data_IF_980659663260
#
_entry.id   IF_980659663260
#
_cell.length_a   1.000
_cell.length_b   1.000
_cell.length_c   1.000
_cell.angle_alpha   90.00
_cell.angle_beta   90.00
_cell.angle_gamma   90.00
#
_symmetry.space_group_name_H-M   'P 1'
#
loop_
_entity.id
_entity.type
_entity.pdbx_description
1 polymer ?
#
# COMPACT_ATOMS: atom_id res chain seq x y z
N UNK A 1 -0.34 -34.10 -4.27
CA UNK A 1 -0.89 -33.25 -3.61
C UNK A 1 -1.12 -32.93 -1.83
N UNK A 2 -0.41 -32.43 -1.49
CA UNK A 2 -1.11 -32.30 -0.16
C UNK A 2 -2.35 -31.52 -0.10
N UNK A 3 -3.67 -31.32 0.67
CA UNK A 3 -4.84 -30.55 0.72
C UNK A 3 -4.73 -29.72 2.10
N UNK A 4 -3.42 -29.49 2.82
CA UNK A 4 -3.07 -28.59 3.86
C UNK A 4 -3.14 -27.16 3.58
N UNK A 5 -3.18 -26.73 2.45
CA UNK A 5 -3.47 -25.56 1.51
C UNK A 5 -4.70 -24.92 2.13
N UNK A 6 -6.21 -25.65 1.98
CA UNK A 6 -7.23 -25.35 2.53
C UNK A 6 -7.17 -25.14 4.07
N UNK A 7 -6.50 -26.16 4.72
CA UNK A 7 -6.60 -25.98 6.19
C UNK A 7 -5.97 -24.37 6.31
N UNK A 8 -4.36 -24.55 5.84
CA UNK A 8 -4.18 -23.54 6.12
C UNK A 8 -4.96 -21.52 5.68
N UNK A 9 -5.32 -21.65 4.94
CA UNK A 9 -6.07 -20.62 4.33
C UNK A 9 -7.35 -20.59 5.04
N UNK A 10 -8.19 -21.70 5.55
CA UNK A 10 -9.21 -21.42 6.79
C UNK A 10 -8.77 -21.44 8.26
N UNK A 11 -7.50 -21.40 8.59
CA UNK A 11 -6.91 -20.86 9.48
C UNK A 11 -6.47 -19.54 9.39
N UNK A 12 -5.79 -18.89 8.35
CA UNK A 12 -5.95 -17.40 8.23
C UNK A 12 -7.39 -16.70 8.24
N UNK A 13 -8.31 -17.22 7.60
CA UNK A 13 -9.34 -16.72 7.01
C UNK A 13 -10.26 -16.13 8.35
N UNK A 14 -10.05 -17.20 9.57
CA UNK A 14 -11.03 -17.98 10.43
C UNK A 14 -10.04 -16.83 11.75
N UNK A 15 -8.79 -16.75 12.00
CA UNK A 15 -8.19 -15.83 12.95
C UNK A 15 -7.85 -14.73 12.70
N UNK A 16 -7.79 -14.23 11.53
CA UNK A 16 -7.92 -12.91 10.68
C UNK A 16 -9.60 -12.20 11.30
N UNK A 17 -10.41 -12.93 11.13
CA UNK A 17 -11.69 -12.42 11.33
C UNK A 17 -12.16 -12.40 12.91
N UNK A 18 -11.81 -13.33 13.63
CA UNK A 18 -11.97 -13.12 15.07
C UNK A 18 -11.04 -12.19 15.69
N UNK A 19 -9.38 -11.73 15.51
CA UNK A 19 -8.83 -10.54 15.88
C UNK A 19 -9.04 -9.62 15.24
N UNK A 20 -9.65 -9.46 14.33
CA UNK A 20 -10.19 -8.41 13.80
C UNK A 20 -11.58 -7.81 14.29
N UNK A 21 -12.24 -8.46 14.52
CA UNK A 21 -13.50 -8.24 15.43
C UNK A 21 -12.60 -7.91 16.39
N UNK A 22 -12.09 -8.57 17.42
CA UNK A 22 -11.58 -8.28 18.53
C UNK A 22 -10.36 -6.44 18.49
N UNK A 23 -10.06 -6.35 17.25
CA UNK A 23 -9.08 -5.14 17.32
C UNK A 23 -10.42 -4.02 17.00
N UNK A 24 -11.47 -3.83 16.24
CA UNK A 24 -12.95 -3.28 16.39
C UNK A 24 -13.13 -2.87 17.61
N UNK A 25 -13.34 -3.94 18.72
CA UNK A 25 -13.90 -3.78 19.65
C UNK A 25 -12.87 -2.45 20.49
N UNK A 26 -11.54 -2.80 20.42
CA UNK A 26 -10.62 -1.71 20.82
C UNK A 26 -10.87 -0.56 20.31
N UNK A 27 -11.61 -0.37 19.14
CA UNK A 27 -11.77 0.70 18.43
C UNK A 27 -10.37 0.89 17.55
N UNK A 28 -9.81 -0.31 16.61
CA UNK A 28 -8.39 0.12 16.35
C UNK A 28 -9.01 -1.00 14.84
N UNK A 29 -8.43 -0.37 13.76
CA UNK A 29 -8.58 -0.98 12.35
C UNK A 29 -8.36 -2.64 12.15
N UNK A 30 -9.06 -3.20 11.63
CA UNK A 30 -9.40 -4.79 11.45
C UNK A 30 -7.71 -4.97 11.33
N UNK A 31 -7.11 -4.36 10.34
CA UNK A 31 -6.08 -4.72 9.58
C UNK A 31 -4.91 -4.83 10.44
N UNK A 32 -4.61 -4.27 11.72
CA UNK A 32 -4.35 -4.41 12.79
C UNK A 32 -4.33 -5.78 13.53
N UNK A 33 -5.91 -6.32 13.26
CA UNK A 33 -6.35 -7.77 14.02
C UNK A 33 -5.44 -8.85 12.87
N UNK A 34 -5.44 -8.43 11.90
CA UNK A 34 -5.48 -9.87 10.91
C UNK A 34 -3.38 -9.67 10.71
N UNK A 35 -2.57 -8.78 10.81
CA UNK A 35 -1.32 -8.63 11.19
C UNK A 35 -0.70 -9.55 12.37
N UNK A 36 -1.97 -9.35 13.46
CA UNK A 36 -1.44 -9.85 15.19
C UNK A 36 -2.09 -11.18 14.46
N UNK A 37 -2.91 -11.16 14.44
CA UNK A 37 -3.09 -12.96 13.39
C UNK A 37 -2.22 -13.79 12.98
N UNK A 38 -1.81 -13.09 12.03
CA UNK A 38 -0.77 -13.66 11.14
C UNK A 38 0.99 -13.89 11.66
N UNK A 39 1.06 -12.97 13.04
CA UNK A 39 2.07 -12.97 13.86
C UNK A 39 2.19 -13.88 14.85
N UNK A 40 0.76 -14.45 15.71
CA UNK A 40 0.16 -15.71 16.34
C UNK A 40 0.77 -16.61 15.47
N UNK A 41 0.35 -17.04 14.29
CA UNK A 41 0.13 -17.98 13.72
C UNK A 41 1.67 -18.59 13.26
N UNK A 42 2.01 -17.39 12.97
CA UNK A 42 3.76 -17.60 12.57
C UNK A 42 4.76 -18.87 13.41
N UNK A 43 5.59 -19.21 12.68
CA UNK A 43 7.11 -19.80 13.54
C UNK A 43 7.68 -19.09 14.61
N UNK A 44 7.47 -17.71 14.95
CA UNK A 44 7.54 -16.99 15.52
C UNK A 44 6.45 -16.69 16.91
N UNK A 45 5.16 -17.07 16.74
CA UNK A 45 4.19 -17.64 17.80
C UNK A 45 3.95 -18.94 18.03
N UNK A 46 2.86 -18.96 17.76
CA UNK A 46 2.69 -20.61 17.66
C UNK A 46 2.93 -21.65 17.09
N UNK A 47 3.68 -21.45 15.78
CA UNK A 47 4.53 -22.19 15.14
C UNK A 47 3.53 -22.72 14.37
N UNK A 48 2.10 -22.72 13.96
CA UNK A 48 1.06 -23.34 13.31
C UNK A 48 1.29 -23.12 12.22
N UNK A 49 1.85 -21.98 11.69
CA UNK A 49 1.44 -21.62 9.88
C UNK A 49 3.24 -21.33 9.58
N UNK A 50 3.52 -21.81 8.42
CA UNK A 50 4.86 -21.04 7.71
C UNK A 50 4.60 -20.69 5.70
N UNK A 51 5.31 -19.86 5.77
CA UNK A 51 5.13 -19.39 4.10
C UNK A 51 4.93 -20.37 3.69
N UNK A 52 3.79 -21.08 2.44
CA UNK A 52 3.94 -21.33 1.50
C UNK A 52 3.96 -20.64 0.29
N UNK A 53 4.12 -20.98 -0.85
CA UNK A 53 4.35 -20.45 -2.07
C UNK A 53 3.16 -19.90 -2.28
N UNK A 54 1.76 -21.30 -2.35
CA UNK A 54 0.65 -20.60 -2.43
C UNK A 54 0.00 -19.62 -1.75
N UNK A 55 0.31 -19.09 -0.24
CA UNK A 55 0.12 -18.37 0.25
C UNK A 55 0.61 -16.82 0.04
N UNK A 56 2.04 -16.81 -0.66
CA UNK A 56 2.57 -16.28 -0.93
C UNK A 56 2.23 -15.54 -2.05
N UNK A 57 1.52 -16.31 -3.18
CA UNK A 57 1.57 -15.94 -4.32
C UNK A 57 0.01 -15.44 -3.90
N UNK A 58 -1.03 -15.96 -3.69
CA UNK A 58 -2.37 -15.22 -3.23
C UNK A 58 -2.61 -14.08 -2.22
N UNK A 59 -1.42 -14.24 -1.29
CA UNK A 59 -0.81 -12.97 -0.51
C UNK A 59 -0.66 -11.32 -1.91
N UNK A 60 0.29 -11.77 -2.74
CA UNK A 60 1.00 -10.66 -3.99
C UNK A 60 -0.47 -10.62 -4.92
N UNK A 61 -1.55 -11.30 -5.15
CA UNK A 61 -2.66 -10.98 -5.76
C UNK A 61 -3.83 -10.26 -4.80
N UNK A 62 -3.61 -10.62 -3.06
CA UNK A 62 -4.31 -9.78 -2.62
C UNK A 62 -3.93 -7.93 -2.45
N UNK A 63 -2.62 -7.84 -2.65
CA UNK A 63 -2.53 -6.60 -2.82
C UNK A 63 -2.35 -5.86 -3.63
N UNK A 64 -2.15 -6.67 -4.88
CA UNK A 64 -2.50 -6.30 -6.25
C UNK A 64 -4.09 -5.72 -6.43
N UNK A 65 -4.97 -6.34 -5.90
CA UNK A 65 -6.16 -6.65 -5.99
C UNK A 65 -7.00 -5.14 -4.95
N UNK A 66 -5.87 -5.21 -4.35
CA UNK A 66 -6.34 -3.87 -3.14
C UNK A 66 -6.21 -2.36 -3.75
N UNK A 67 -4.85 -2.26 -4.11
CA UNK A 67 -4.16 -1.25 -4.69
C UNK A 67 -4.79 -0.81 -6.13
N UNK A 68 -5.58 -1.64 -6.95
CA UNK A 68 -6.43 -1.63 -7.80
C UNK A 68 -7.92 -1.14 -7.62
N UNK A 69 -8.41 -1.68 -6.63
CA UNK A 69 -9.59 -1.63 -5.82
C UNK A 69 -9.42 0.78 -5.31
N UNK A 70 -8.24 0.71 -4.53
CA UNK A 70 -8.05 2.08 -4.33
C UNK A 70 -7.83 2.88 -5.51
N UNK A 71 -6.82 2.70 -6.81
CA UNK A 71 -7.25 3.21 -7.97
C UNK A 71 -8.39 3.64 -8.51
N UNK A 72 -9.27 2.79 -8.45
CA UNK A 72 -10.54 2.71 -8.91
C UNK A 72 -11.33 3.90 -8.17
N UNK A 73 -11.04 3.57 -6.74
CA UNK A 73 -11.62 4.77 -5.64
C UNK A 73 -11.38 6.35 -5.61
N UNK A 74 -10.13 6.47 -6.61
CA UNK A 74 -9.28 7.64 -6.50
C UNK A 74 -10.02 8.73 -7.45
N UNK A 75 -10.16 10.00 -7.01
CA UNK A 75 -10.80 11.15 -7.72
C UNK A 75 -9.56 12.01 -8.45
N UNK A 76 -9.46 11.65 -9.87
CA UNK A 76 -8.00 12.01 -11.03
C UNK A 76 -7.87 13.56 -10.57
N UNK A 77 -8.84 14.40 -10.29
CA UNK A 77 -8.64 15.54 -10.14
C UNK A 77 -8.50 16.08 -8.80
N UNK A 78 -8.65 15.60 -7.89
CA UNK A 78 -7.94 16.22 -6.38
C UNK A 78 -6.33 15.38 -6.18
N UNK A 79 -6.05 14.06 -7.19
CA UNK A 79 -4.73 13.26 -7.75
C UNK A 79 -3.71 14.32 -8.01
N UNK A 80 -4.75 15.11 -9.30
CA UNK A 80 -3.73 16.10 -9.98
C UNK A 80 -3.77 17.04 -8.61
N UNK A 81 -4.49 17.81 -8.24
CA UNK A 81 -4.14 18.86 -7.14
C UNK A 81 -3.44 18.33 -6.23
N UNK A 82 -3.47 17.84 -5.36
CA UNK A 82 -2.37 16.67 -4.60
C UNK A 82 -0.83 16.37 -4.61
N UNK A 83 -0.57 16.37 -6.31
CA UNK A 83 0.49 16.03 -7.24
C UNK A 83 1.82 16.90 -6.45
N UNK A 84 1.46 18.37 -6.40
CA UNK A 84 2.64 18.81 -5.67
C UNK A 84 3.26 18.68 -4.50
N UNK A 85 2.09 18.42 -3.78
CA UNK A 85 2.21 18.21 -2.02
C UNK A 85 2.77 16.82 -1.95
N UNK A 86 1.94 15.92 -2.67
CA UNK A 86 2.48 14.95 -2.78
C UNK A 86 3.69 14.00 -3.09
N UNK A 87 4.75 15.26 -3.84
CA UNK A 87 5.89 14.97 -4.60
C UNK A 87 6.66 15.96 -3.42
N UNK A 88 6.46 17.04 -3.06
CA UNK A 88 7.18 17.57 -1.76
C UNK A 88 7.58 16.67 -0.39
N UNK A 89 5.77 15.93 0.01
CA UNK A 89 5.98 14.48 1.23
C UNK A 89 6.85 13.59 0.86
N UNK A 90 6.88 13.45 0.00
CA UNK A 90 7.90 12.00 -0.91
C UNK A 90 9.25 12.35 -0.54
N UNK A 91 9.83 13.59 -1.45
CA UNK A 91 10.90 13.85 -1.36
C UNK A 91 11.66 14.05 -0.07
N UNK A 92 10.87 14.67 0.59
CA UNK A 92 11.51 14.92 2.38
C UNK A 92 11.12 13.70 3.26
N UNK A 93 10.29 12.78 2.29
CA UNK A 93 9.77 11.44 3.06
C UNK A 93 10.82 10.52 2.81
N UNK A 94 11.58 10.74 1.84
CA UNK A 94 12.76 10.06 1.38
C UNK A 94 13.96 10.55 2.03
N UNK A 95 14.35 11.93 2.39
CA UNK A 95 15.77 12.21 2.63
C UNK A 95 15.48 12.02 3.86
N UNK A 96 15.00 12.56 4.79
CA UNK A 96 15.01 12.37 6.72
C UNK A 96 14.76 11.24 6.61
N UNK A 97 14.35 9.96 6.74
CA UNK A 97 14.55 8.51 7.42
C UNK A 97 15.63 8.32 6.87
N UNK A 98 16.20 7.99 5.07
CA UNK A 98 17.38 8.05 4.60
C UNK A 98 18.95 8.86 5.44
N UNK A 99 18.77 10.32 6.14
CA UNK A 99 19.76 10.70 7.09
C UNK A 99 19.82 10.30 8.19
N UNK A 100 18.36 9.92 8.74
CA UNK A 100 18.24 10.11 10.18
C UNK A 100 18.32 8.12 10.49
N UNK A 101 18.33 7.44 9.36
CA UNK A 101 18.84 5.81 9.77
C UNK A 101 19.95 5.65 9.60
N UNK A 102 21.07 6.11 8.84
CA UNK A 102 22.25 6.28 8.72
C UNK A 102 22.60 6.60 9.93
N UNK A 103 22.52 7.90 10.47
CA UNK A 103 22.73 8.65 11.36
C UNK A 103 22.54 7.42 12.63
N UNK A 104 21.42 6.89 12.43
CA UNK A 104 21.27 6.13 13.79
C UNK A 104 22.34 4.73 14.00
N UNK A 105 22.58 4.30 12.47
CA UNK A 105 23.45 2.83 12.15
C UNK A 105 25.10 3.25 12.92
N UNK A 106 24.97 4.29 12.40
CA UNK A 106 26.71 4.81 12.25
C UNK A 106 26.68 5.49 13.61
N UNK A 107 26.21 5.64 14.35
CA UNK A 107 25.97 5.90 15.55
C UNK A 107 25.68 5.21 16.73
N UNK A 108 25.18 3.84 16.27
CA UNK A 108 24.94 2.91 16.83
C UNK A 108 26.27 1.50 16.74
N UNK A 109 26.82 1.82 15.93
CA UNK A 109 28.14 1.00 15.18
C UNK A 109 29.31 1.68 16.46
N UNK A 110 29.21 3.00 16.05
CA UNK A 110 30.33 3.56 17.08
C UNK A 110 30.55 3.68 18.81
N UNK A 111 29.21 3.27 19.32
CA UNK A 111 28.55 3.21 20.19
C UNK A 111 29.06 1.04 20.91
N UNK A 112 29.28 0.62 19.92
CA UNK A 112 29.68 -1.03 19.77
C UNK A 112 28.15 -1.67 20.59
N UNK A 113 26.49 -1.30 19.69
CA UNK A 113 25.50 -1.93 20.47
C UNK A 113 25.37 -2.62 19.01
N UNK A 114 25.80 -2.34 17.53
CA UNK A 114 26.47 -3.31 17.05
C UNK A 114 27.37 -3.35 16.12
N UNK A 115 28.17 -4.75 15.43
CA UNK A 115 29.11 -5.13 14.46
C UNK A 115 28.76 -4.52 13.22
N UNK A 116 29.10 -3.35 13.03
CA UNK A 116 28.47 -2.90 11.26
C UNK A 116 29.80 -3.51 10.11
N UNK A 117 29.69 -4.28 9.43
CA UNK A 117 30.60 -4.05 7.94
C UNK A 117 31.28 -3.07 7.04
N UNK A 118 30.96 -1.83 7.70
CA UNK A 118 31.13 -0.88 7.01
C UNK A 118 30.53 0.02 7.42
N UNK A 119 30.46 1.38 6.46
CA UNK A 119 29.83 2.83 6.58
C UNK A 119 28.60 2.21 5.52
N UNK A 120 28.63 1.49 4.25
CA UNK A 120 27.98 1.42 3.40
C UNK A 120 26.65 0.78 3.91
N UNK A 121 26.88 -0.39 4.69
CA UNK A 121 25.55 -1.24 5.59
C UNK A 121 24.99 -0.27 6.44
N UNK A 122 25.84 1.30 6.88
CA UNK A 122 24.67 2.17 7.50
C UNK A 122 23.78 3.12 6.62
N UNK A 123 24.72 3.23 5.51
CA UNK A 123 23.64 4.45 4.25
C UNK A 123 22.86 2.88 4.36
N UNK A 124 22.51 1.82 3.74
CA UNK A 124 21.69 0.78 3.30
C UNK A 124 20.85 0.70 4.29
N UNK A 125 21.19 0.75 6.38
CA UNK A 125 19.62 0.65 6.80
C UNK A 125 18.97 1.98 6.64
N UNK A 126 19.47 3.42 6.26
CA UNK A 126 19.20 4.29 6.15
C UNK A 126 18.07 4.23 4.96
N UNK A 127 18.76 4.00 3.69
CA UNK A 127 18.15 3.22 2.77
C UNK A 127 16.43 2.35 3.27
N UNK A 128 16.52 1.49 3.89
CA UNK A 128 15.32 0.42 4.45
C UNK A 128 14.48 1.28 4.89
N UNK A 129 15.37 2.49 5.77
CA UNK A 129 14.08 3.32 6.68
C UNK A 129 13.38 4.26 5.10
N UNK A 130 13.97 4.18 4.26
CA UNK A 130 12.87 5.52 3.24
C UNK A 130 11.55 4.75 2.85
N UNK A 131 11.82 3.23 2.58
CA UNK A 131 10.87 2.06 1.89
C UNK A 131 9.38 2.42 3.23
N UNK A 132 8.29 2.92 2.56
CA UNK A 132 6.42 3.01 2.95
C UNK A 132 5.33 1.74 2.29
N UNK A 133 5.01 1.13 3.36
CA UNK A 133 3.94 0.05 3.32
C UNK A 133 2.84 0.93 2.49
N UNK A 134 2.14 1.77 1.44
CA UNK A 134 1.33 2.11 0.98
C UNK A 134 -0.14 1.39 1.03
N UNK A 135 -0.23 -0.41 1.02
CA UNK A 135 -1.21 -1.03 1.17
C UNK A 135 -2.15 -1.02 2.57
N UNK A 136 -1.25 -0.93 4.05
CA UNK A 136 -1.25 -0.97 4.91
C UNK A 136 -2.15 0.21 5.17
N UNK A 137 -1.17 1.09 4.66
CA UNK A 137 -1.91 3.04 5.29
C UNK A 137 -3.40 2.93 4.29
N UNK A 138 -3.13 2.55 2.92
CA UNK A 138 -4.86 2.67 2.18
C UNK A 138 -5.40 2.14 3.06
N UNK A 139 -5.22 0.89 3.06
CA UNK A 139 -6.83 0.14 3.96
C UNK A 139 -7.01 1.12 5.37
N UNK A 140 -6.11 1.34 5.89
CA UNK A 140 -6.53 1.76 7.36
C UNK A 140 -7.23 3.12 7.02
N UNK A 141 -6.73 3.64 5.95
CA UNK A 141 -7.92 5.08 5.36
C UNK A 141 -8.98 4.48 4.68
N UNK A 142 -9.25 3.70 4.28
CA UNK A 142 -10.36 3.17 3.54
C UNK A 142 -11.49 2.94 4.93
N UNK A 143 -10.91 2.18 5.82
CA UNK A 143 -11.69 1.36 6.97
C UNK A 143 -12.22 2.92 7.45
N UNK A 144 -11.50 3.63 7.48
CA UNK A 144 -11.68 5.12 8.52
C UNK A 144 -12.64 5.94 7.09
N UNK A 145 -12.94 5.74 6.03
CA UNK A 145 -13.38 6.57 5.18
C UNK A 145 -12.67 7.55 5.23
N UNK A 146 -11.42 7.88 5.32
CA UNK A 146 -10.45 8.89 5.12
C UNK A 146 -9.81 8.93 3.87
N UNK A 147 -10.20 8.03 2.66
CA UNK A 147 -9.20 7.82 1.34
C UNK A 147 -8.87 8.85 0.60
N UNK A 148 -10.42 9.47 0.81
CA UNK A 148 -11.10 10.29 -0.35
C UNK A 148 -11.01 11.68 0.09
N UNK A 149 -10.13 12.01 1.55
CA UNK A 149 -9.56 13.20 2.03
C UNK A 149 -8.68 13.84 1.43
N UNK A 150 -8.57 15.39 1.62
CA UNK A 150 -7.30 15.87 0.90
C UNK A 150 -6.18 15.06 1.90
N UNK A 151 -6.08 14.81 2.96
CA UNK A 151 -4.69 14.05 3.35
C UNK A 151 -4.34 12.46 2.71
N UNK A 152 -5.96 11.41 2.25
CA UNK A 152 -5.94 10.49 2.14
C UNK A 152 -5.11 10.93 0.68
N UNK A 153 -5.65 11.70 -0.22
CA UNK A 153 -5.48 11.41 -1.43
C UNK A 153 -3.69 12.02 -1.41
N UNK A 154 -3.01 13.05 -0.52
CA UNK A 154 -1.99 13.20 -0.52
C UNK A 154 -1.33 12.45 -0.01
N UNK A 155 -1.29 11.61 1.01
CA UNK A 155 -0.24 10.25 1.49
C UNK A 155 -0.45 9.38 0.23
N UNK A 156 -1.74 9.23 -0.92
CA UNK A 156 -1.78 8.27 -1.77
C UNK A 156 -0.72 8.83 -2.96
N UNK A 157 -0.80 10.11 -3.47
CA UNK A 157 0.05 10.67 -4.27
C UNK A 157 1.36 10.19 -3.40
N UNK A 158 1.65 11.00 -2.79
CA UNK A 158 3.46 10.74 -2.00
C UNK A 158 3.73 9.57 -2.34
N UNK A 159 3.29 8.86 -1.65
CA UNK A 159 2.92 7.25 -1.42
C UNK A 159 3.79 6.84 -2.86
N UNK A 160 2.89 7.10 -3.92
CA UNK A 160 3.36 6.43 -5.41
C UNK A 160 4.62 7.02 -5.85
N UNK A 161 4.99 8.40 -5.01
CA UNK A 161 6.59 8.79 -5.43
C UNK A 161 7.33 8.77 -4.67
N UNK A 162 6.98 7.64 -3.56
CA UNK A 162 8.16 7.75 -2.54
C UNK A 162 8.84 6.01 -3.10
N UNK A 163 7.52 5.20 -3.88
CA UNK A 163 8.43 4.20 -4.24
C UNK A 163 8.85 4.37 -5.00
N UNK A 164 8.97 5.37 -6.27
CA UNK A 164 9.82 5.41 -7.35
C UNK A 164 11.14 6.15 -6.48
N UNK A 165 11.26 6.93 -5.54
CA UNK A 165 12.44 7.59 -5.18
C UNK A 165 13.18 6.12 -4.17
N UNK A 166 12.50 5.64 -3.34
CA UNK A 166 12.95 4.77 -2.72
C UNK A 166 13.75 3.66 -3.45
N UNK A 167 13.04 3.46 -5.21
CA UNK A 167 14.05 2.49 -5.80
C UNK A 167 15.15 3.44 -6.54
N UNK A 168 14.75 4.31 -6.44
CA UNK A 168 16.28 5.61 -7.20
C UNK A 168 17.29 5.31 -5.81
N UNK A 169 16.98 5.51 -4.57
CA UNK A 169 17.58 5.68 -3.55
C UNK A 169 18.35 3.93 -3.88
N UNK A 170 17.41 3.01 -3.19
CA UNK A 170 18.40 1.95 -3.26
C UNK A 170 18.96 1.68 -4.47
N UNK A 171 19.29 1.82 -5.87
CA UNK A 171 19.34 1.55 -6.83
C UNK A 171 21.03 2.47 -6.52
N UNK A 172 21.19 3.15 -6.14
CA UNK A 172 22.02 4.65 -5.62
C UNK A 172 22.84 3.86 -5.15
N UNK A 173 22.73 3.23 -3.75
CA UNK A 173 23.26 2.77 -2.41
C UNK A 173 24.17 0.89 -2.99
N UNK A 174 23.17 0.34 -4.06
CA UNK A 174 23.47 -1.07 -4.67
C UNK A 174 25.08 -0.74 -5.44
N UNK A 175 24.59 0.45 -6.14
CA UNK A 175 25.86 0.95 -7.32
C UNK A 175 27.06 1.29 -6.54
N UNK A 176 26.94 1.80 -5.53
CA UNK A 176 28.02 2.35 -4.80
C UNK A 176 28.58 0.93 -3.77
N UNK A 177 27.91 -0.31 -3.26
CA UNK A 177 28.26 -1.38 -3.10
C UNK A 177 29.20 -1.99 -3.85
N UNK A 178 29.50 -1.31 -4.73
CA UNK A 178 29.83 -2.42 -6.19
C UNK A 178 29.03 -3.44 -7.40
N UNK A 179 27.15 -3.26 -7.36
CA UNK A 179 26.56 -3.56 -8.08
C UNK A 179 26.43 -2.94 -9.99
N UNK A 180 26.40 -4.44 -10.91
CA UNK A 180 26.05 -3.74 -12.06
C UNK A 180 24.83 -2.70 -12.38
N UNK A 181 24.06 -2.49 -11.84
CA UNK A 181 22.37 -1.62 -12.23
C UNK A 181 23.33 -0.28 -12.58
N UNK A 182 22.91 0.29 -14.02
CA UNK A 182 23.32 1.82 -14.34
C UNK A 182 21.63 2.41 -13.79
N UNK A 183 22.00 3.50 -12.90
CA UNK A 183 21.49 4.77 -12.75
C UNK A 183 20.38 5.22 -13.43
N UNK A 184 21.18 5.32 -14.80
CA UNK A 184 20.42 6.00 -16.17
C UNK A 184 19.62 5.31 -16.54
N UNK A 185 19.90 3.43 -16.35
CA UNK A 185 18.64 2.59 -16.89
C UNK A 185 17.75 2.52 -16.28
N UNK A 186 17.78 2.70 -15.02
CA UNK A 186 16.69 2.27 -14.11
C UNK A 186 15.61 3.90 -14.44
N UNK A 187 16.14 4.78 -14.17
CA UNK A 187 15.94 6.22 -14.44
C UNK A 187 14.91 5.90 -16.22
N UNK A 188 15.51 5.63 -16.90
CA UNK A 188 14.73 5.21 -18.23
C UNK A 188 13.73 4.23 -18.31
N UNK A 189 13.31 3.36 -17.48
CA UNK A 189 12.73 2.28 -16.82
C UNK A 189 11.55 2.98 -16.54
N UNK A 190 12.03 3.82 -15.42
CA UNK A 190 10.87 4.43 -14.24
C UNK A 190 9.90 5.30 -16.08
N UNK A 191 10.55 6.05 -16.54
CA UNK A 191 9.89 6.85 -17.24
C UNK A 191 9.36 6.22 -18.36
N UNK A 192 9.43 5.38 -18.77
CA UNK A 192 8.97 4.09 -19.90
C UNK A 192 7.79 3.81 -19.19
N UNK A 193 7.97 3.30 -17.80
CA UNK A 193 6.38 2.59 -17.38
C UNK A 193 5.62 3.74 -16.93
N UNK A 194 6.02 5.07 -16.97
CA UNK A 194 4.68 6.03 -16.62
C UNK A 194 4.41 6.60 -18.45
N UNK A 195 5.18 6.46 -19.52
CA UNK A 195 4.91 6.53 -20.72
C UNK A 195 3.72 5.42 -21.06
N UNK A 196 4.29 4.30 -20.63
CA UNK A 196 3.32 3.03 -20.87
C UNK A 196 2.11 3.07 -20.27
N UNK A 197 2.04 3.38 -18.62
CA UNK A 197 0.88 3.29 -18.10
C UNK A 197 -0.32 4.06 -18.20
N UNK A 198 0.22 5.51 -18.49
CA UNK A 198 -0.49 6.20 -19.72
C UNK A 198 -0.96 6.09 -20.54
N UNK A 199 -0.23 5.63 -21.63
CA UNK A 199 -0.34 4.91 -23.12
C UNK A 199 -1.52 3.98 -22.99
N UNK A 200 -1.58 2.77 -22.45
CA UNK A 200 -2.40 1.51 -22.42
C UNK A 200 -3.71 2.49 -21.27
N UNK A 201 -3.45 3.06 -20.19
CA UNK A 201 -4.37 3.56 -19.56
C UNK A 201 -5.65 4.32 -20.71
N UNK A 202 -4.81 5.37 -21.23
CA UNK A 202 -5.54 5.78 -22.08
C UNK A 202 -6.51 4.87 -23.08
N UNK A 203 -5.58 3.85 -23.69
CA UNK A 203 -6.08 3.17 -24.63
C UNK A 203 -7.32 2.14 -24.02
N UNK A 204 -7.18 2.04 -22.84
CA UNK A 204 -7.79 0.95 -22.37
C UNK A 204 -8.70 1.85 -21.62
N UNK A 205 -9.48 2.95 -21.57
CA UNK A 205 -10.51 3.99 -21.06
C UNK A 205 -11.50 4.26 -22.87
N UNK A 206 -10.42 4.11 -23.80
CA UNK A 206 -10.98 4.06 -25.02
C UNK A 206 -11.55 2.94 -25.41
N UNK A 207 -11.11 1.60 -24.96
CA UNK A 207 -12.00 0.81 -25.55
C UNK A 207 -12.93 0.43 -24.20
N UNK A 208 -12.91 0.71 -23.26
CA UNK A 208 -14.11 0.58 -22.11
C UNK A 208 -15.09 1.24 -22.96
N UNK A 209 -15.21 2.78 -22.90
CA UNK A 209 -16.08 3.93 -23.89
C UNK A 209 -16.79 3.29 -25.10
N UNK A 210 -15.76 2.80 -25.69
CA UNK A 210 -16.52 1.89 -27.11
C UNK A 210 -17.02 0.74 -26.94
N UNK A 211 -16.83 -0.05 -26.18
CA UNK A 211 -18.14 -1.64 -26.12
C UNK A 211 -18.62 -1.14 -24.95
N UNK A 212 -19.36 0.09 -24.32
CA UNK A 212 -19.70 0.49 -23.26
C UNK A 212 -21.07 1.04 -23.97
N UNK A 213 -20.81 1.91 -25.44
CA UNK A 213 -21.59 2.59 -26.02
C UNK A 213 -22.36 1.44 -27.41
N UNK A 214 -21.58 -0.18 -27.41
CA UNK A 214 -22.31 -0.87 -28.23
C UNK A 214 -22.89 -2.16 -27.53
N UNK A 215 -23.03 -1.96 -26.00
CA UNK A 215 -23.53 -2.89 -25.10
C UNK A 215 -24.98 -1.96 -25.20
N UNK A 216 -25.84 -3.39 -25.27
CA UNK A 216 -27.36 -3.38 -25.00
C UNK A 216 -28.01 -4.38 -23.59
N UNK A 217 -27.43 -4.40 -22.82
CA UNK A 217 -28.09 -5.18 -21.95
C UNK A 217 -26.73 -6.05 -21.36
N UNK A 218 -27.17 -7.17 -20.67
CA UNK A 218 -26.54 -7.73 -19.54
C UNK A 218 -25.24 -8.46 -19.68
N UNK A 219 -24.10 -7.50 -20.46
CA UNK A 219 -22.84 -7.25 -20.43
C UNK A 219 -21.54 -7.38 -19.46
N UNK A 220 -22.06 -6.69 -18.07
CA UNK A 220 -21.73 -6.20 -16.79
C UNK A 220 -20.83 -7.12 -16.71
N UNK A 221 -21.01 -8.28 -16.56
CA UNK A 221 -19.50 -9.23 -16.13
C UNK A 221 -18.75 -8.94 -17.27
N UNK A 222 -18.72 -8.89 -18.21
CA UNK A 222 -17.51 -8.97 -19.27
C UNK A 222 -16.43 -7.64 -19.03
N UNK A 223 -17.36 -6.79 -18.43
CA UNK A 223 -16.15 -4.98 -18.53
C UNK A 223 -15.40 -5.53 -17.00
N UNK A 224 -15.91 -6.46 -16.10
CA UNK A 224 -15.04 -6.69 -14.68
C UNK A 224 -13.90 -7.19 -15.43
N UNK A 225 -14.56 -8.85 -16.13
CA UNK A 225 -13.10 -9.17 -16.06
C UNK A 225 -11.89 -8.90 -16.95
N UNK A 226 -12.51 -8.04 -17.89
CA UNK A 226 -11.44 -6.91 -18.80
C UNK A 226 -10.56 -5.90 -17.92
N UNK A 227 -11.41 -4.95 -16.65
CA UNK A 227 -10.79 -4.39 -15.68
C UNK A 227 -9.56 -5.26 -15.17
N UNK A 228 -10.26 -6.49 -14.66
CA UNK A 228 -8.85 -7.26 -13.96
C UNK A 228 -7.69 -7.82 -14.88
N UNK A 229 -8.07 -7.82 -16.13
CA UNK A 229 -7.07 -8.60 -16.91
C UNK A 229 -6.31 -7.03 -17.21
N UNK A 230 -6.64 -6.12 -17.41
CA UNK A 230 -6.02 -4.60 -17.29
C UNK A 230 -5.52 -4.59 -16.40
N UNK A 231 -5.88 -4.84 -15.57
CA UNK A 231 -4.42 -4.95 -14.06
C UNK A 231 -3.93 -5.68 -13.81
N UNK A 232 -3.89 -7.14 -14.14
CA UNK A 232 -2.95 -7.79 -14.11
C UNK A 232 -1.66 -7.80 -15.27
N UNK A 233 -2.26 -7.10 -16.61
CA UNK A 233 -1.35 -7.48 -17.46
C UNK A 233 -0.37 -5.73 -16.72
N UNK A 234 -0.99 -4.98 -16.38
CA UNK A 234 -0.21 -3.38 -15.94
C UNK A 234 0.49 -3.69 -14.59
N UNK A 235 0.04 -4.64 -13.76
CA UNK A 235 0.45 -5.02 -12.65
C UNK A 235 2.44 -5.74 -13.30
N UNK A 236 2.00 -6.98 -13.93
CA UNK A 236 3.30 -7.64 -14.38
C UNK A 236 3.94 -6.87 -15.38
N UNK A 237 3.95 -6.06 -16.11
CA UNK A 237 4.78 -5.14 -17.02
C UNK A 237 5.30 -4.03 -16.42
N UNK A 238 4.84 -4.02 -15.37
CA UNK A 238 5.46 -2.85 -14.14
C UNK A 238 6.92 -3.34 -13.60
N UNK A 239 6.64 -4.74 -13.46
CA UNK A 239 7.27 -5.45 -12.38
C UNK A 239 8.60 -6.12 -13.53
N UNK A 240 7.64 -6.65 -14.15
CA UNK A 240 9.06 -7.75 -14.92
C UNK A 240 9.98 -7.05 -15.87
N UNK A 241 9.21 -5.94 -16.47
CA UNK A 241 9.67 -4.86 -17.78
C UNK A 241 10.34 -3.37 -17.45
N UNK A 242 9.70 -2.78 -16.17
CA UNK A 242 10.28 -1.66 -15.48
C UNK A 242 10.64 -1.62 -14.68
N UNK A 243 10.73 -2.63 -13.68
CA UNK A 243 11.50 -3.06 -12.56
C UNK A 243 10.41 -2.10 -11.62
N UNK A 244 9.24 -1.35 -11.84
CA UNK A 244 8.58 -0.85 -10.91
C UNK A 244 7.46 -1.71 -10.08
N UNK A 245 7.10 -1.16 -9.14
CA UNK A 245 6.51 -1.99 -8.14
C UNK A 245 5.03 -2.56 -9.05
N UNK A 246 5.11 -3.58 -8.59
CA UNK A 246 3.44 -4.26 -9.37
C UNK A 246 2.12 -3.35 -9.05
N UNK A 247 2.32 -3.42 -7.61
CA UNK A 247 0.99 -2.13 -6.96
C UNK A 247 0.72 -0.79 -7.95
N UNK A 248 2.14 -0.22 -7.60
CA UNK A 248 2.04 0.57 -8.96
C UNK A 248 1.40 0.57 -10.22
N UNK A 249 1.41 -0.66 -11.16
CA UNK A 249 0.71 -0.78 -11.85
C UNK A 249 -0.58 -1.15 -12.00
N UNK A 250 -1.23 -1.78 -10.83
CA UNK A 250 -2.31 -2.07 -10.44
C UNK A 250 -3.27 -0.69 -10.37
N UNK A 251 -2.69 -0.24 -9.46
CA UNK A 251 -3.21 1.04 -9.47
C UNK A 251 -3.98 2.46 -10.73
N UNK A 252 -2.23 2.59 -11.48
CA UNK A 252 -2.22 2.81 -12.58
C UNK A 252 -3.21 2.19 -13.63
N UNK A 253 -3.88 0.57 -13.19
CA UNK A 253 -4.88 0.21 -13.98
C UNK A 253 -6.47 0.64 -13.76
N UNK A 254 -6.34 1.03 -12.44
CA UNK A 254 -6.86 1.02 -11.41
C UNK A 254 -7.61 2.19 -11.85
N UNK A 255 -6.66 3.77 -11.95
CA UNK A 255 -6.93 4.94 -12.27
C UNK A 255 -7.79 5.10 -14.04
N UNK A 256 -6.99 4.10 -14.38
CA UNK A 256 -7.63 4.20 -15.52
C UNK A 256 -9.31 3.58 -15.84
N UNK A 257 -9.55 3.08 -15.59
CA UNK A 257 -11.20 2.53 -14.89
C UNK A 257 -11.61 3.02 -14.27
N UNK A 258 -11.42 4.01 -13.55
CA UNK A 258 -11.97 5.17 -12.62
C UNK A 258 -12.19 6.29 -13.03
N UNK A 259 -11.81 6.43 -14.76
CA UNK A 259 -12.15 7.31 -15.53
C UNK A 259 -13.22 7.06 -16.82
N UNK A 260 -14.05 5.70 -16.35
CA UNK A 260 -14.91 5.29 -17.35
C UNK A 260 -15.97 5.12 -16.27
N UNK A 261 -17.32 5.89 -17.16
CA UNK A 261 -18.51 5.96 -16.80
C UNK A 261 -18.60 4.66 -15.52
N UNK A 262 -18.61 3.52 -15.70
CA UNK A 262 -18.88 2.35 -14.75
C UNK A 262 -17.48 2.26 -13.81
N UNK A 263 -16.90 2.86 -13.89
CA UNK A 263 -16.09 2.18 -12.83
C UNK A 263 -15.93 2.46 -11.62
N UNK A 264 -17.07 2.77 -10.56
CA UNK A 264 -17.90 2.98 -9.21
C UNK A 264 -18.45 1.40 -9.34
N UNK A 265 -19.40 1.33 -10.29
CA UNK A 265 -19.58 -0.49 -10.19
C UNK A 265 -18.93 -1.14 -10.63
N UNK A 266 -17.68 -1.20 -11.12
CA UNK A 266 -17.12 -2.01 -11.78
C UNK A 266 -16.21 -2.39 -10.09
N UNK A 267 -15.70 -1.35 -9.20
CA UNK A 267 -15.40 -1.24 -8.22
C UNK A 267 -16.08 -2.26 -7.43
N UNK A 268 -17.33 -1.87 -7.33
CA UNK A 268 -18.62 -2.82 -6.16
C UNK A 268 -18.09 -3.99 -6.62
N UNK A 269 -17.54 -5.19 -7.67
CA UNK A 269 -17.64 -6.44 -7.79
C UNK A 269 -16.57 -6.83 -7.22
N UNK A 270 -15.71 -6.54 -7.49
CA UNK A 270 -14.19 -6.50 -6.61
C UNK A 270 -13.84 -6.32 -5.38
N UNK A 271 -14.79 -5.02 -4.35
CA UNK A 271 -14.39 -4.72 -3.04
C UNK A 271 -15.09 -6.23 -2.33
N UNK A 272 -16.25 -7.46 -2.76
CA UNK A 272 -16.34 -8.32 -2.26
C UNK A 272 -14.95 -9.38 -1.89
N UNK A 273 -14.72 -9.46 -3.28
CA UNK A 273 -13.26 -10.47 -3.47
C UNK A 273 -11.77 -10.13 -2.86
N UNK A 274 -11.94 -8.72 -2.75
CA UNK A 274 -10.62 -8.13 -1.53
C UNK A 274 -10.73 -8.70 -0.26
N UNK A 275 -12.19 -8.27 0.57
CA UNK A 275 -12.36 -8.23 1.66
C UNK A 275 -12.71 -9.12 2.40
N UNK A 276 -12.96 -10.32 1.50
CA UNK A 276 -13.31 -11.77 1.82
C UNK A 276 -11.91 -12.67 1.96
N UNK A 277 -11.40 -12.50 1.08
CA UNK A 277 -10.66 -13.53 1.00
C UNK A 277 -8.85 -12.83 1.05
N UNK A 278 -8.75 -11.69 -0.03
CA UNK A 278 -7.63 -11.37 -0.42
C UNK A 278 -6.76 -10.77 0.30
N UNK A 279 -7.24 -10.07 0.81
CA UNK A 279 -6.94 -8.55 2.32
C UNK A 279 -6.52 -9.23 3.37
N UNK A 280 -7.74 -10.35 3.86
CA UNK A 280 -7.05 -11.19 5.02
C UNK A 280 -5.82 -12.02 4.87
N UNK A 281 -5.74 -12.68 3.94
CA UNK A 281 -4.51 -13.63 3.66
C UNK A 281 -2.94 -12.72 3.15
N UNK A 282 -2.86 -11.42 2.63
CA UNK A 282 -2.06 -10.53 2.67
C UNK A 282 -1.43 -10.15 3.88
N UNK A 283 -2.95 -9.46 4.94
CA UNK A 283 -1.89 -8.90 6.09
C UNK A 283 -1.22 -10.02 7.03
N UNK A 284 -2.29 -11.15 6.99
CA UNK A 284 -1.81 -12.40 7.64
C UNK A 284 -0.77 -12.89 7.04
N UNK A 285 -0.24 -12.77 5.84
CA UNK A 285 1.05 -13.05 5.43
C UNK A 285 2.40 -12.19 5.75
N UNK A 286 1.89 -10.81 5.74
CA UNK A 286 3.33 -10.28 6.69
C UNK A 286 3.72 -10.93 8.07
N UNK A 287 2.90 -10.99 8.79
CA UNK A 287 2.66 -11.45 10.21
C UNK A 287 3.25 -13.05 10.11
N UNK A 288 2.87 -13.88 9.12
CA UNK A 288 3.86 -15.03 9.15
C UNK A 288 5.09 -15.40 8.64
N UNK A 289 5.48 -14.17 7.97
CA UNK A 289 7.14 -13.97 7.67
C UNK A 289 8.13 -13.81 8.49
N UNK A 290 7.29 -13.71 9.82
CA UNK A 290 8.43 -13.19 10.67
C UNK A 290 9.23 -14.39 11.19
N UNK A 291 10.23 -13.75 10.89
CA UNK A 291 11.31 -14.49 11.86
C UNK A 291 12.28 -14.16 12.60
N UNK A 292 12.36 -14.45 13.66
CA UNK A 292 13.24 -13.27 14.81
C UNK A 292 14.64 -14.82 15.57
N UNK A 293 15.55 -13.86 14.80
CA UNK A 293 17.12 -15.01 15.10
C UNK A 293 18.02 -14.23 15.83
N UNK A 294 18.67 -14.54 16.76
CA UNK A 294 19.98 -13.96 17.30
C UNK A 294 19.64 -12.59 18.02
N UNK A 295 18.29 -12.88 19.28
CA UNK A 295 18.47 -11.79 19.87
C UNK A 295 20.11 -11.81 20.85
N UNK A 296 20.67 -10.44 20.52
CA UNK A 296 21.31 -9.91 21.91
C UNK A 296 20.83 -8.79 22.53
N UNK A 297 21.49 -8.17 23.44
CA UNK A 297 21.12 -6.93 24.08
C UNK A 297 21.00 -5.35 23.54
N UNK A 298 22.31 -6.20 22.82
CA UNK A 298 22.28 -4.82 21.86
C UNK A 298 21.67 -4.27 20.17
N UNK A 299 21.71 -5.71 19.81
CA UNK A 299 20.35 -5.70 19.07
C UNK A 299 18.64 -5.35 18.85
N UNK A 300 18.54 -5.84 20.30
CA UNK A 300 17.49 -5.00 20.97
C UNK A 300 16.84 -3.61 21.17
N UNK A 301 17.95 -3.18 22.08
CA UNK A 301 18.22 -1.80 22.32
C UNK A 301 17.87 -1.12 20.34
N UNK A 302 18.95 -1.51 19.72
CA UNK A 302 19.11 -0.88 18.14
C UNK A 302 18.01 -0.81 17.77
N UNK A 303 17.09 -2.28 17.92
CA UNK A 303 15.74 -2.44 17.14
C UNK A 303 14.66 -1.69 17.89
N UNK A 304 14.88 -1.03 18.94
CA UNK A 304 13.54 -0.41 19.61
C UNK A 304 14.10 1.02 19.12
N UNK A 305 15.18 1.90 19.20
CA UNK A 305 15.59 3.07 18.37
C UNK A 305 15.11 2.88 16.75
N UNK A 306 16.02 1.77 16.37
CA UNK A 306 15.25 1.77 14.75
C UNK A 306 14.23 1.92 14.47
N UNK A 307 13.23 1.73 15.44
CA UNK A 307 11.28 1.67 15.15
C UNK A 307 11.16 3.11 15.65
N UNK A 308 11.77 3.67 16.39
CA UNK A 308 11.64 4.82 17.19
C UNK A 308 12.10 6.23 15.93
N UNK A 309 13.08 5.82 15.36
CA UNK A 309 14.06 7.04 14.17
C UNK A 309 12.89 6.09 12.92
N UNK A 310 12.57 5.34 12.81
CA UNK A 310 11.71 4.76 11.72
C UNK A 310 10.39 5.82 11.65
N UNK A 311 9.64 5.87 12.78
CA UNK A 311 8.50 6.37 12.95
C UNK A 311 8.85 8.52 12.90
N UNK A 312 9.53 8.48 13.88
CA UNK A 312 9.85 10.01 14.18
C UNK A 312 9.96 10.62 12.54
N UNK A 313 10.97 10.00 11.91
CA UNK A 313 11.86 10.41 10.70
C UNK A 313 10.72 10.58 9.85
N UNK A 314 10.01 10.19 9.34
CA UNK A 314 8.55 9.98 8.52
C UNK A 314 7.68 11.45 8.88
N UNK A 315 7.59 10.86 9.93
CA UNK A 315 6.51 12.13 10.79
C UNK A 315 7.46 13.51 10.53
N UNK A 316 8.15 13.42 10.86
CA UNK A 316 9.21 15.41 10.35
C UNK A 316 9.46 15.20 8.83
N UNK A 317 9.96 14.54 8.13
CA UNK A 317 10.25 14.21 6.80
C UNK A 317 8.41 14.48 5.92
N UNK A 318 7.54 13.77 6.11
CA UNK A 318 6.36 14.04 5.03
C UNK A 318 5.63 15.27 5.76
N UNK A 319 5.61 14.85 7.44
CA UNK A 319 5.03 16.28 8.21
C UNK A 319 5.29 18.13 7.82
N UNK A 320 6.73 18.05 7.75
CA UNK A 320 7.45 19.52 7.51
C UNK A 320 6.92 19.36 5.49
N UNK A 321 7.08 18.50 5.08
CA UNK A 321 6.61 18.34 3.84
C UNK A 321 5.21 19.29 3.06
N UNK A 322 3.89 18.20 4.13
CA UNK A 322 2.79 18.81 4.18
C UNK A 322 2.74 20.54 4.96
N UNK A 323 3.34 20.98 5.35
CA UNK A 323 3.43 21.94 5.91
C UNK A 323 3.99 23.66 5.47
N UNK A 324 5.28 22.61 4.32
CA UNK A 324 5.79 23.36 3.19
C UNK A 324 4.59 23.82 2.02
N UNK A 325 3.50 22.81 2.20
CA UNK A 325 2.58 22.90 0.89
C UNK A 325 0.92 23.20 1.95
N UNK A 326 1.01 24.12 3.21
CA UNK A 326 0.08 25.06 3.54
C UNK A 326 -0.80 23.87 4.14
N UNK A 327 -0.56 23.04 4.43
CA UNK A 327 -1.54 21.55 5.52
C UNK A 327 -1.14 22.55 6.77
N UNK A 328 -2.37 22.30 7.61
CA UNK A 328 -2.47 22.55 9.04
C UNK A 328 -1.27 22.12 9.88
N UNK A 329 -1.05 22.11 10.59
CA UNK A 329 -0.34 21.22 11.79
C UNK A 329 -0.70 20.11 11.82
N UNK A 330 -2.18 19.49 11.96
CA UNK A 330 -2.78 18.51 12.18
C UNK A 330 -2.96 17.30 11.13
N UNK A 331 -3.41 17.76 9.96
CA UNK A 331 -2.90 17.17 8.39
C UNK A 331 -1.47 16.87 8.25
N UNK A 332 -0.37 17.86 8.69
CA UNK A 332 0.74 17.45 8.45
C UNK A 332 1.04 16.69 9.07
N UNK A 333 0.45 16.03 10.64
CA UNK A 333 0.52 15.44 11.19
C UNK A 333 0.26 13.74 10.70
N UNK A 334 -0.64 13.89 10.23
CA UNK A 334 -1.71 12.86 9.94
C UNK A 334 -1.11 12.51 8.30
N UNK A 335 -0.42 12.70 7.72
CA UNK A 335 0.32 12.59 6.52
C UNK A 335 1.44 12.29 7.13
N UNK A 336 2.51 12.81 8.06
CA UNK A 336 3.93 11.78 8.46
C UNK A 336 3.22 10.92 9.03
N UNK A 337 2.07 10.62 9.81
CA UNK A 337 2.12 9.47 10.55
C UNK A 337 1.19 8.39 9.47
N UNK A 338 0.82 8.77 8.74
CA UNK A 338 0.27 7.99 6.90
C UNK A 338 1.10 7.22 6.11
N UNK A 339 2.44 8.09 6.19
CA UNK A 339 3.81 7.91 5.85
C UNK A 339 4.65 6.87 6.43
N UNK A 340 4.04 6.68 7.69
CA UNK A 340 5.37 6.26 8.45
C UNK A 340 5.07 4.42 8.37
N UNK A 341 4.11 3.84 7.65
CA UNK A 341 3.77 2.43 8.21
C UNK A 341 4.91 1.77 7.30
N UNK A 342 5.70 1.07 7.79
CA UNK A 342 6.65 0.07 7.29
C UNK A 342 6.46 -1.42 6.78
N UNK A 343 6.54 -2.38 5.28
CA UNK A 343 6.02 -3.62 5.42
C UNK A 343 6.82 -4.24 4.42
N UNK A 344 5.73 -5.41 3.88
CA UNK A 344 6.78 -6.08 3.06
C UNK A 344 7.72 -5.35 2.03
N UNK A 345 7.82 -4.27 1.37
CA UNK A 345 9.42 -3.27 0.66
C UNK A 345 10.56 -3.37 1.74
N UNK A 346 10.29 -2.81 2.49
CA UNK A 346 11.56 -2.58 3.27
C UNK A 346 12.12 -4.29 3.80
N UNK A 347 11.58 -5.47 3.84
CA UNK A 347 11.76 -6.40 3.98
C UNK A 347 12.75 -6.95 2.49
N UNK A 348 12.33 -6.73 1.53
CA UNK A 348 12.04 -6.87 0.09
C UNK A 348 13.68 -6.17 -0.23
N UNK A 349 14.06 -4.90 0.50
CA UNK A 349 14.81 -3.96 0.04
C UNK A 349 16.40 -4.71 1.42
N UNK A 350 15.76 -5.10 2.56
CA UNK A 350 16.99 -5.81 3.47
C UNK A 350 17.39 -7.51 2.69
N UNK A 351 16.40 -8.13 2.13
CA UNK A 351 16.97 -8.77 1.42
C UNK A 351 17.60 -8.99 0.52
N UNK A 352 17.37 -7.83 -0.07
CA UNK A 352 18.42 -7.48 -1.54
C UNK A 352 19.85 -6.87 -0.78
N UNK A 353 19.92 -6.41 0.08
CA UNK A 353 21.36 -5.93 0.80
C UNK A 353 21.81 -7.13 1.03
N UNK A 354 21.03 -8.12 1.79
CA UNK A 354 21.88 -9.55 2.65
C UNK A 354 22.43 -10.52 0.99
N UNK A 355 21.42 -10.35 0.26
CA UNK A 355 21.79 -11.01 -0.75
C UNK A 355 23.45 -10.54 -1.65
N UNK A 356 23.33 -9.41 -1.37
CA UNK A 356 24.54 -8.51 -2.12
C UNK A 356 25.58 -8.69 -1.84
N UNK A 357 25.68 -9.30 0.02
CA UNK A 357 26.34 -8.78 1.43
C UNK A 357 26.83 -8.02 2.21
N UNK A 358 26.18 -6.53 1.52
CA UNK A 358 25.85 -5.45 1.88
C UNK A 358 25.22 -4.87 3.65
N UNK A 359 24.50 -5.92 3.71
CA UNK A 359 23.45 -6.15 4.97
C UNK A 359 24.07 -7.43 5.61
N UNK A 360 24.45 -7.39 6.59
CA UNK A 360 25.10 -8.58 7.97
C UNK A 360 23.75 -9.30 8.16
N UNK A 361 23.41 -10.43 8.01
CA UNK A 361 22.56 -11.29 8.57
C UNK A 361 21.85 -10.90 9.96
N UNK A 362 22.51 -10.69 10.97
CA UNK A 362 22.45 -9.64 11.94
C UNK A 362 21.75 -8.41 11.99
N UNK A 363 21.64 -7.52 11.32
CA UNK A 363 20.59 -6.19 10.93
C UNK A 363 19.48 -7.01 10.31
N UNK A 364 19.37 -8.35 9.96
CA UNK A 364 17.93 -8.57 9.45
C UNK A 364 16.71 -8.65 10.96
N UNK A 365 17.26 -9.13 12.01
CA UNK A 365 15.85 -9.04 12.93
C UNK A 365 15.67 -7.80 13.79
N UNK A 366 16.94 -6.43 13.75
CA UNK A 366 16.50 -5.01 13.97
C UNK A 366 15.30 -4.58 12.76
N UNK A 367 15.26 -5.00 11.50
CA UNK A 367 14.48 -4.70 10.39
C UNK A 367 13.58 -4.88 10.59
N UNK A 368 13.18 -6.61 10.73
CA UNK A 368 11.99 -7.70 10.78
C UNK A 368 11.27 -6.50 11.94
N UNK A 369 11.99 -6.43 13.07
CA UNK A 369 11.44 -5.78 14.24
C UNK A 369 10.63 -4.92 13.90
N UNK A 370 11.15 -3.76 13.31
CA UNK A 370 10.75 -2.87 13.25
C UNK A 370 9.88 -2.91 11.89
N UNK A 371 9.42 -3.18 11.01
CA UNK A 371 8.37 -3.53 10.12
C UNK A 371 7.14 -4.06 11.15
N UNK A 372 7.47 -5.17 11.91
CA UNK A 372 6.46 -5.77 12.52
C UNK A 372 5.64 -4.94 13.42
N UNK A 373 6.13 -4.07 13.88
CA UNK A 373 5.85 -2.90 15.26
C UNK A 373 5.05 -1.39 14.51
N UNK A 374 6.30 -1.35 13.48
CA UNK A 374 5.70 -0.24 12.62
C UNK A 374 4.50 -0.59 11.74
N UNK A 375 4.33 -1.47 11.50
CA UNK A 375 2.89 -1.62 10.73
C UNK A 375 1.90 -1.90 11.77
N UNK A 376 2.40 -2.76 12.93
CA UNK A 376 0.57 -2.62 13.67
C UNK A 376 0.60 -0.99 14.25
N UNK A 377 1.50 -0.67 14.77
CA UNK A 377 1.65 1.01 15.40
C UNK A 377 1.32 1.92 14.34
N UNK A 378 1.37 2.40 13.58
CA UNK A 378 1.11 3.30 12.24
C UNK A 378 -0.53 3.04 12.24
N UNK A 379 -1.10 2.11 12.02
CA UNK A 379 -2.85 2.03 12.01
C UNK A 379 -3.51 2.71 13.03
N UNK A 380 -2.57 2.64 14.62
CA UNK A 380 -2.88 3.01 15.69
C UNK A 380 -2.93 4.34 15.73
N UNK A 381 -1.84 5.20 15.07
CA UNK A 381 -1.44 6.17 15.42
C UNK A 381 -1.97 6.55 14.19
N UNK A 382 -2.18 6.72 13.09
CA UNK A 382 -3.25 6.78 12.00
C UNK A 382 -4.75 7.38 12.64
N UNK A 383 -5.28 6.49 13.03
CA UNK A 383 -6.73 6.23 13.48
C UNK A 383 -6.45 7.16 14.75
N UNK A 384 -5.63 7.76 15.71
CA UNK A 384 -5.20 8.59 17.35
C UNK A 384 -5.71 10.46 16.29
N UNK A 385 -4.56 10.05 15.42
CA UNK A 385 -4.32 11.54 14.26
C UNK A 385 -5.95 12.20 14.05
N UNK A 386 -6.66 11.12 13.75
CA UNK A 386 -8.18 11.48 12.54
C UNK A 386 -9.52 11.81 14.39
N UNK A 387 -8.78 11.51 15.23
CA UNK A 387 -9.74 11.56 16.51
C UNK A 387 -10.18 13.06 16.76
N UNK A 388 -11.52 12.85 16.87
CA UNK A 388 -12.17 14.64 17.10
C UNK A 388 -12.05 15.61 15.61
N UNK A 389 -11.73 15.03 14.94
CA UNK A 389 -12.19 15.74 13.55
C UNK A 389 -13.91 16.10 12.71
N UNK A 390 -14.95 16.59 12.94
CA UNK A 390 -15.53 16.83 12.05
C UNK A 390 -15.04 17.49 10.81
N UNK A 391 -14.58 16.92 9.37
CA UNK A 391 -14.33 18.00 8.81
C UNK A 391 -15.50 18.31 8.22
N UNK A 392 -16.30 19.65 8.05
CA UNK A 392 -17.29 20.10 8.13
C UNK A 392 -17.87 20.69 6.54
N UNK A 393 -16.38 20.83 5.86
CA UNK A 393 -16.72 21.69 4.44
C UNK A 393 -16.77 20.58 3.34
N UNK A 394 -16.00 19.59 3.27
CA UNK A 394 -15.95 18.83 2.44
C UNK A 394 -17.52 17.83 2.54
N UNK A 395 -17.47 17.58 3.65
CA UNK A 395 -18.86 16.37 3.44
C UNK A 395 -20.11 17.28 2.88
N UNK A 396 -20.34 18.46 2.95
CA UNK A 396 -21.59 19.38 2.56
C UNK A 396 -21.64 18.98 0.97
N UNK A 397 -20.55 19.23 0.32
CA UNK A 397 -20.24 19.27 -1.51
C UNK A 397 -20.77 17.89 -1.28
N UNK A 398 -19.58 16.48 -1.11
CA UNK A 398 -20.03 15.30 -0.97
C UNK A 398 -21.39 14.72 -1.16
N UNK A 399 -22.11 14.67 0.30
CA UNK A 399 -23.43 14.71 0.21
C UNK A 399 -24.52 15.32 -0.53
N UNK A 400 -24.26 16.22 -1.16
CA UNK A 400 -25.06 16.60 -2.06
C UNK A 400 -24.92 16.40 -3.53
N UNK A 401 -23.20 15.95 -3.63
CA UNK A 401 -22.87 14.92 -4.72
C UNK A 401 -23.85 13.44 -5.00
N UNK A 402 -23.41 12.47 -3.77
CA UNK A 402 -23.80 11.36 -3.40
C UNK A 402 -24.88 11.12 -3.50
N UNK A 403 -25.86 12.20 -3.03
CA UNK A 403 -27.67 12.35 -3.14
C UNK A 403 -27.98 12.58 -4.36
N UNK A 404 -27.15 13.51 -4.99
CA UNK A 404 -27.68 13.45 -6.83
C UNK A 404 -27.21 12.33 -7.57
N UNK A 405 -26.60 11.54 -7.03
CA UNK A 405 -26.00 9.99 -7.55
C UNK A 405 -26.26 9.13 -7.49
N UNK A 406 -27.13 9.23 -5.92
CA UNK A 406 -27.99 7.78 -5.28
C UNK A 406 -29.35 8.33 -6.11
N UNK A 407 -30.11 9.31 -6.26
CA UNK A 407 -31.49 10.03 -6.85
C UNK A 407 -31.16 9.30 -8.54
N UNK A 408 -30.10 9.89 -9.00
CA UNK A 408 -29.81 9.09 -10.26
C UNK A 408 -30.19 8.10 -10.61
N UNK A 409 -29.85 7.33 -9.98
CA UNK A 409 -29.69 5.91 -9.27
C UNK A 409 -31.05 4.68 -9.64
N UNK A 410 -31.56 5.81 -8.79
CA UNK A 410 -32.90 5.74 -8.49
C UNK A 410 -33.98 5.54 -9.70
N UNK A 411 -33.54 6.69 -10.25
CA UNK A 411 -34.66 7.28 -11.34
C UNK A 411 -34.14 6.31 -12.41
N UNK A 412 -32.63 6.15 -12.81
CA UNK A 412 -32.78 5.33 -13.76
C UNK A 412 -33.07 3.33 -13.21
N UNK A 413 -32.96 3.32 -12.29
CA UNK A 413 -33.50 1.97 -11.54
C UNK A 413 -35.28 2.50 -11.22
N UNK A 414 -35.97 3.17 -11.42
CA UNK A 414 -37.37 3.34 -11.76
C UNK A 414 -37.80 2.83 -13.47
N UNK A 415 -37.02 3.32 -13.94
CA UNK A 415 -37.44 3.63 -15.83
C UNK A 415 -37.05 2.26 -16.17
N UNK A 416 -36.04 1.29 -15.94
CA UNK A 416 -35.69 0.08 -16.16
C UNK A 416 -37.24 -0.75 -15.35
N UNK A 417 -37.61 -0.73 -13.86
CA UNK A 417 -38.66 -1.41 -13.90
C UNK A 417 -39.95 -0.83 -14.64
N UNK A 418 -40.07 0.70 -15.17
CA UNK A 418 -41.11 0.73 -16.08
C UNK A 418 -40.96 0.24 -17.03
N UNK A 419 -39.76 -0.11 -17.75
CA UNK A 419 -39.54 -0.60 -19.05
C UNK A 419 -40.25 -2.36 -19.12
N UNK A 420 -39.89 -2.86 -18.01
CA UNK A 420 -39.85 -4.57 -17.83
C UNK A 420 -41.68 -4.66 -17.00
N UNK A 421 -42.38 -3.28 -16.65
CA UNK A 421 -43.87 -3.89 -16.56
C UNK A 421 -44.55 -3.73 -18.12
N UNK A 422 -43.59 -2.97 -19.01
CA UNK A 422 -44.66 -2.31 -19.97
C UNK A 422 -44.28 -3.54 -21.26
N UNK A 423 -42.85 -4.46 -21.25
CA UNK A 423 -42.47 -5.42 -22.05
C UNK A 423 -43.84 -6.78 -20.96
N UNK A 424 -43.52 -6.85 -19.92
CA UNK A 424 -44.71 -8.04 -19.40
C UNK A 424 -45.78 -7.78 -19.78
N UNK A 425 -46.29 -6.43 -20.17
CA UNK A 425 -47.70 -6.27 -20.84
C UNK A 425 -48.25 -6.44 -22.03
N UNK A 426 -47.09 -6.54 -22.34
CA UNK A 426 -47.51 -6.96 -24.32
C UNK A 426 -46.80 -8.34 -24.44
N UNK A 427 -46.48 -9.01 -23.75
CA UNK A 427 -46.49 -10.71 -24.23
C UNK A 427 -47.77 -11.03 -22.68
#
# INVERSE_FOLDING_TARGET
MSYHFLLDLALILLSTKILGLIAQKFQMPQVVGALIAGLLLSPAGLGLLSETEFTKQLSELGVIVLMFSAGMGTDVNELKHSGKAGFMVAVLGVVVPFLMGTALAWGADELGLIESTGFIENIFIGTILTATSVSITVETLKEMKKLETKVGNTILAAALIDDVLGLIALTLVCSLAGGDESIGMVLLKIVGFFVFAFVVGFGANRIFCWMLKRQHGWASHRNSVFAFVLCLVMAYCAEEFFGVADITGAYAAGLAVACTPKGTYIQTKYNPLGYLLLTPVFFASIGINVQITGLTGGIVVFSILLLLVSIISKLLGCGLGAKACQFTTRESIQVGVGMACRGEVALIVANRGLSMGVLSPAMMTPVVITVVCGTILTPILLKLSFRGHQETELVQNNIADRMAKHRQLDLITQQLLQQDEQLMKKN
#
